data_IF_640083992953
#
_entry.id   IF_640083992953
#
_cell.length_a   1.000
_cell.length_b   1.000
_cell.length_c   1.000
_cell.angle_alpha   90.00
_cell.angle_beta   90.00
_cell.angle_gamma   90.00
#
_symmetry.space_group_name_H-M   'P 1'
#
loop_
_entity.id
_entity.type
_entity.pdbx_description
1 polymer ?
#
# COMPACT_ATOMS: atom_id res chain seq x y z
N UNK A 1 -33.84 16.04 22.27
CA UNK A 1 -34.68 15.02 21.98
C UNK A 1 -35.42 15.41 19.99
N UNK A 2 -35.36 16.17 19.88
CA UNK A 2 -35.93 16.85 18.69
C UNK A 2 -35.24 16.57 17.49
N UNK A 3 -33.72 16.49 17.24
CA UNK A 3 -32.77 16.49 16.31
C UNK A 3 -32.48 15.14 15.23
N UNK A 4 -33.24 14.32 16.12
CA UNK A 4 -32.53 12.47 15.90
C UNK A 4 -33.43 12.43 14.32
N UNK A 5 -34.15 13.09 13.90
CA UNK A 5 -35.47 12.96 12.66
C UNK A 5 -34.74 13.02 11.35
N UNK A 6 -33.96 14.26 11.25
CA UNK A 6 -33.45 14.99 10.44
C UNK A 6 -31.73 14.32 9.81
N UNK A 7 -31.18 13.35 10.73
CA UNK A 7 -29.83 12.76 10.49
C UNK A 7 -29.87 11.53 9.42
N UNK A 8 -29.19 11.97 8.64
CA UNK A 8 -29.42 10.93 7.18
C UNK A 8 -28.94 9.23 7.56
N UNK A 9 -29.36 8.39 7.27
CA UNK A 9 -29.33 6.53 7.13
C UNK A 9 -28.25 6.37 7.98
N UNK A 10 -26.95 6.89 6.80
CA UNK A 10 -25.78 6.67 6.99
C UNK A 10 -25.01 7.14 8.50
N UNK A 11 -25.44 8.28 8.83
CA UNK A 11 -25.20 8.75 10.09
C UNK A 11 -25.24 7.74 11.24
N UNK A 12 -26.63 7.53 11.59
CA UNK A 12 -27.07 6.48 12.64
C UNK A 12 -26.38 5.51 11.97
N UNK A 13 -25.88 4.90 10.96
CA UNK A 13 -24.99 3.65 11.01
C UNK A 13 -23.47 3.31 12.19
N UNK A 14 -23.28 4.56 11.53
CA UNK A 14 -21.95 5.03 11.81
C UNK A 14 -21.76 5.35 13.74
N UNK A 15 -23.01 5.97 14.11
CA UNK A 15 -23.22 6.28 15.86
C UNK A 15 -23.41 4.80 16.27
N UNK A 16 -24.22 3.66 15.41
CA UNK A 16 -24.42 2.55 15.70
C UNK A 16 -22.94 1.51 15.91
N UNK A 17 -22.26 1.33 14.74
CA UNK A 17 -21.17 0.74 14.77
C UNK A 17 -20.10 1.37 15.72
N UNK A 18 -19.75 2.85 15.94
CA UNK A 18 -18.92 2.87 16.83
C UNK A 18 -19.37 2.85 18.49
N UNK A 19 -20.60 2.72 18.63
CA UNK A 19 -21.03 1.97 19.84
C UNK A 19 -21.16 0.72 20.50
N UNK A 20 -20.41 -0.09 18.96
CA UNK A 20 -20.30 -1.33 19.40
C UNK A 20 -19.09 -2.21 19.06
N UNK A 21 -18.26 -0.75 19.10
CA UNK A 21 -16.72 -0.70 19.23
C UNK A 21 -16.19 -1.46 20.47
N UNK A 22 -15.16 -2.37 20.78
CA UNK A 22 -15.00 -3.29 21.98
C UNK A 22 -13.84 -2.34 22.34
N UNK A 23 -12.99 -2.14 22.00
CA UNK A 23 -11.50 -1.53 22.03
C UNK A 23 -11.45 -0.24 22.27
N UNK A 24 -11.28 0.76 23.37
CA UNK A 24 -10.24 2.11 23.38
C UNK A 24 -11.56 2.89 23.34
N UNK A 25 -11.42 4.72 23.15
CA UNK A 25 -11.76 5.46 22.92
C UNK A 25 -12.26 6.35 21.65
N UNK A 26 -13.29 6.53 21.41
CA UNK A 26 -13.48 7.69 20.42
C UNK A 26 -14.31 8.91 20.71
N UNK A 27 -13.69 10.17 20.21
CA UNK A 27 -14.38 11.64 20.43
C UNK A 27 -14.86 11.46 19.50
N UNK A 28 -15.89 11.61 19.19
CA UNK A 28 -16.56 12.15 17.93
C UNK A 28 -16.72 13.69 17.34
N UNK A 29 -16.50 14.38 16.94
CA UNK A 29 -17.18 16.00 16.74
C UNK A 29 -18.19 16.03 15.91
N UNK A 30 -19.19 15.71 15.41
CA UNK A 30 -19.66 16.36 13.66
C UNK A 30 -19.71 17.51 13.69
N UNK A 31 -20.01 17.70 11.93
CA UNK A 31 -20.01 19.47 11.32
C UNK A 31 -20.72 20.38 12.63
N UNK A 32 -22.07 19.88 12.75
CA UNK A 32 -23.02 20.36 13.87
C UNK A 32 -22.30 21.53 15.35
N UNK A 33 -20.93 20.60 15.39
CA UNK A 33 -20.51 21.05 16.74
C UNK A 33 -20.54 19.90 18.14
N UNK A 34 -21.67 18.70 17.79
CA UNK A 34 -22.31 17.89 18.48
C UNK A 34 -20.56 17.40 18.85
N UNK A 35 -20.62 16.74 20.23
CA UNK A 35 -19.65 15.86 20.74
C UNK A 35 -20.49 14.36 21.08
N UNK A 36 -19.47 13.52 20.85
CA UNK A 36 -20.22 12.19 21.37
C UNK A 36 -18.57 11.15 21.57
N UNK A 37 -18.85 10.46 22.49
CA UNK A 37 -17.83 9.51 23.18
C UNK A 37 -18.23 8.25 23.18
N UNK A 38 -17.47 7.50 22.34
CA UNK A 38 -17.42 6.01 22.62
C UNK A 38 -16.49 5.33 23.25
N UNK A 39 -16.73 4.70 24.34
CA UNK A 39 -16.00 4.03 24.74
C UNK A 39 -16.39 2.51 24.75
N UNK A 40 -15.35 1.29 24.71
CA UNK A 40 -15.17 0.28 24.49
C UNK A 40 -14.88 -0.52 25.80
N UNK A 41 -15.29 -1.69 25.88
CA UNK A 41 -15.48 -2.82 26.91
C UNK A 41 -13.96 -3.41 27.75
N UNK A 42 -13.04 -2.77 26.54
CA UNK A 42 -11.55 -3.40 26.60
C UNK A 42 -10.51 -2.37 26.42
N UNK A 43 -9.29 -2.29 26.77
CA UNK A 43 -8.51 -1.31 26.54
C UNK A 43 -8.24 -1.51 25.50
N UNK A 44 -7.54 0.15 24.24
CA UNK A 44 -6.85 0.15 23.56
C UNK A 44 -7.02 1.68 23.67
N UNK A 45 -7.16 2.22 22.12
CA UNK A 45 -5.99 3.57 21.76
C UNK A 45 -7.55 4.46 22.03
N UNK A 46 -6.86 5.59 22.58
CA UNK A 46 -7.71 6.85 22.64
C UNK A 46 -7.44 7.77 21.32
N UNK A 47 -8.59 7.82 21.08
CA UNK A 47 -8.55 8.72 19.84
C UNK A 47 -10.01 9.83 19.61
N UNK A 48 -9.55 10.76 18.40
CA UNK A 48 -10.92 11.73 18.23
C UNK A 48 -10.76 12.20 16.47
N UNK A 49 -12.23 12.50 16.71
CA UNK A 49 -12.28 12.48 14.90
C UNK A 49 -13.10 13.33 14.86
N UNK A 50 -12.78 14.51 13.93
CA UNK A 50 -13.52 15.79 14.25
C UNK A 50 -14.06 15.71 12.28
N UNK A 51 -15.06 15.93 12.19
CA UNK A 51 -16.27 15.64 10.71
C UNK A 51 -16.77 16.94 10.46
N UNK A 52 -16.12 17.67 9.47
CA UNK A 52 -16.45 19.12 8.97
C UNK A 52 -17.06 18.91 7.93
N UNK A 53 -17.08 17.74 7.33
CA UNK A 53 -18.66 17.60 6.13
C UNK A 53 -19.41 16.20 6.14
N UNK A 54 -20.63 16.23 6.13
CA UNK A 54 -20.93 14.55 6.05
C UNK A 54 -20.45 13.91 4.78
N UNK A 55 -20.00 15.12 3.92
CA UNK A 55 -19.32 14.23 2.09
C UNK A 55 -18.42 13.01 2.91
N UNK A 56 -17.56 13.15 3.94
CA UNK A 56 -16.77 12.31 4.61
C UNK A 56 -17.15 10.33 4.20
N UNK A 57 -18.56 10.55 5.30
CA UNK A 57 -19.50 9.28 5.31
C UNK A 57 -19.84 8.92 3.86
N UNK A 58 -20.11 9.78 3.28
CA UNK A 58 -20.82 9.14 1.95
C UNK A 58 -19.48 8.65 0.87
N UNK A 59 -18.77 9.60 0.71
CA UNK A 59 -17.04 8.81 0.13
C UNK A 59 -16.94 7.40 0.74
N UNK A 60 -17.11 7.33 2.31
CA UNK A 60 -16.00 6.42 2.89
C UNK A 60 -17.42 5.24 2.87
N UNK A 61 -18.54 5.02 2.39
CA UNK A 61 -19.40 4.57 1.97
C UNK A 61 -19.18 3.72 0.69
N UNK A 62 -18.91 4.84 -0.34
CA UNK A 62 -19.12 4.37 -2.10
C UNK A 62 -18.10 3.64 -2.50
N UNK A 63 -16.48 4.33 -1.33
CA UNK A 63 -14.79 3.94 -1.52
C UNK A 63 -14.16 3.73 -0.28
N UNK A 64 -14.87 2.82 0.24
CA UNK A 64 -14.10 2.73 1.48
C UNK A 64 -13.09 3.67 2.01
N UNK A 65 -11.75 2.65 2.59
CA UNK A 65 -10.71 3.49 2.97
C UNK A 65 -10.14 4.38 2.17
N UNK A 66 -10.28 4.09 0.98
CA UNK A 66 -9.66 5.29 -0.15
C UNK A 66 -10.52 6.37 -0.05
N UNK A 67 -11.90 6.52 -0.29
CA UNK A 67 -12.68 7.65 0.04
C UNK A 67 -12.71 8.24 1.44
N UNK A 68 -12.30 7.68 2.34
CA UNK A 68 -12.06 8.50 4.04
C UNK A 68 -10.49 9.29 3.57
N UNK A 69 -9.74 8.51 3.32
CA UNK A 69 -8.74 9.06 2.96
C UNK A 69 -8.60 10.29 2.09
N UNK A 70 -9.05 9.97 0.96
CA UNK A 70 -9.22 11.60 -0.25
C UNK A 70 -9.97 12.38 0.72
N UNK A 71 -11.19 12.40 1.61
CA UNK A 71 -11.72 13.39 2.48
C UNK A 71 -10.68 14.26 3.22
N UNK A 72 -9.57 13.30 3.98
CA UNK A 72 -8.99 13.85 4.88
C UNK A 72 -7.77 14.70 4.11
N UNK A 73 -7.95 14.44 2.49
CA UNK A 73 -6.63 15.01 1.96
C UNK A 73 -7.20 16.75 1.61
N UNK A 74 -8.65 16.24 1.47
CA UNK A 74 -9.50 17.87 1.36
C UNK A 74 -9.92 18.76 2.20
N UNK A 75 -9.38 17.97 3.46
CA UNK A 75 -9.66 18.46 4.80
C UNK A 75 -11.14 18.30 5.48
N UNK A 76 -12.17 17.71 5.09
CA UNK A 76 -13.67 17.43 5.24
C UNK A 76 -13.19 16.44 6.57
N UNK A 77 -12.66 16.22 7.23
CA UNK A 77 -11.98 15.65 8.57
C UNK A 77 -10.69 16.19 9.06
N UNK A 78 -10.58 15.93 10.45
CA UNK A 78 -9.69 16.22 11.01
C UNK A 78 -9.58 15.28 12.62
N UNK A 79 -8.16 14.86 12.67
CA UNK A 79 -7.81 14.50 13.89
C UNK A 79 -6.59 15.16 14.73
N UNK A 80 -6.33 14.74 15.99
CA UNK A 80 -4.75 15.47 16.86
C UNK A 80 -3.70 14.17 16.56
N UNK A 81 -4.22 13.52 16.60
CA UNK A 81 -3.39 12.25 16.64
C UNK A 81 -3.79 11.17 15.00
N UNK A 82 -3.15 11.01 13.88
CA UNK A 82 -3.58 10.22 13.12
C UNK A 82 -2.87 9.12 12.99
N UNK A 83 -1.64 8.24 13.58
CA UNK A 83 -1.26 7.07 13.98
C UNK A 83 -2.77 6.78 15.44
N UNK A 84 -2.86 7.61 15.94
CA UNK A 84 -3.50 6.65 17.37
C UNK A 84 -4.60 6.26 16.20
N UNK A 85 -5.73 7.31 15.59
CA UNK A 85 -6.97 7.04 15.09
C UNK A 85 -7.24 6.00 14.43
N UNK A 86 -5.79 5.37 13.30
CA UNK A 86 -5.87 4.85 12.36
C UNK A 86 -5.21 3.85 13.61
N UNK A 87 -4.88 3.22 14.34
CA UNK A 87 -4.72 2.22 15.72
C UNK A 87 -6.35 1.92 16.13
N UNK A 88 -6.92 3.01 16.16
CA UNK A 88 -8.60 2.31 16.65
C UNK A 88 -9.16 2.03 15.59
N UNK A 89 -8.91 2.21 14.67
CA UNK A 89 -9.95 1.73 13.31
C UNK A 89 -9.46 0.11 13.64
N UNK A 90 -7.84 0.28 13.53
CA UNK A 90 -7.38 -1.41 13.30
C UNK A 90 -7.72 -2.05 14.38
N UNK A 91 -7.57 -2.17 15.63
CA UNK A 91 -8.37 -2.95 16.90
C UNK A 91 -10.27 -2.94 16.65
N UNK A 92 -10.63 -2.33 15.97
CA UNK A 92 -12.28 -2.47 15.71
C UNK A 92 -12.29 -2.74 14.20
N UNK A 93 -11.47 -3.38 13.48
CA UNK A 93 -11.77 -2.99 12.04
C UNK A 93 -12.91 -4.10 11.76
N UNK A 94 -13.21 -5.52 12.81
CA UNK A 94 -14.09 -5.95 12.15
C UNK A 94 -15.59 -5.41 12.35
N UNK A 95 -15.96 -4.77 13.37
CA UNK A 95 -17.09 -3.72 13.56
C UNK A 95 -17.26 -2.80 12.55
N UNK A 96 -16.18 -1.86 11.82
CA UNK A 96 -15.43 -0.71 11.52
C UNK A 96 -15.82 -1.67 10.08
N UNK A 97 -15.49 -2.85 9.09
CA UNK A 97 -15.73 -3.25 8.26
C UNK A 97 -17.01 -3.63 7.46
N UNK A 98 -17.76 -4.15 8.83
CA UNK A 98 -19.50 -3.83 8.65
C UNK A 98 -19.97 -2.71 7.69
N UNK A 99 -19.22 -1.77 8.19
CA UNK A 99 -20.09 -0.39 7.75
C UNK A 99 -19.43 0.04 5.90
N UNK A 100 -18.29 -0.53 5.84
CA UNK A 100 -17.50 0.07 4.78
C UNK A 100 -18.13 -1.23 3.78
N UNK A 101 -18.48 -1.97 4.11
CA UNK A 101 -18.74 -3.91 3.45
C UNK A 101 -20.19 -3.18 3.06
N UNK A 102 -21.10 -2.66 3.50
CA UNK A 102 -22.61 -2.33 2.83
C UNK A 102 -23.35 -3.63 2.71
N UNK A 103 -24.13 -3.88 2.68
CA UNK A 103 -25.59 -4.76 2.07
C UNK A 103 -25.12 -5.57 1.44
N UNK A 104 -25.50 -6.81 1.06
CA UNK A 104 -25.53 -7.96 0.17
C UNK A 104 -25.86 -6.97 -1.65
N UNK A 105 -26.18 -6.02 -1.37
CA UNK A 105 -26.56 -5.12 -2.61
C UNK A 105 -25.32 -4.81 -3.29
N UNK A 106 -25.28 -3.85 -2.04
CA UNK A 106 -23.22 -3.17 -2.48
C UNK A 106 -22.47 -3.94 -2.59
N UNK A 107 -22.32 -5.09 -2.30
CA UNK A 107 -21.28 -6.33 -3.09
C UNK A 107 -21.37 -6.88 -3.69
N UNK A 108 -22.60 -6.83 -4.50
CA UNK A 108 -22.86 -7.19 -5.84
C UNK A 108 -22.52 -6.00 -6.86
N UNK A 109 -22.93 -4.85 -6.46
CA UNK A 109 -22.60 -3.77 -7.61
C UNK A 109 -21.06 -3.60 -7.22
N UNK A 110 -20.07 -3.79 -6.39
CA UNK A 110 -19.08 -3.64 -6.59
C UNK A 110 -18.44 -4.87 -6.87
N UNK A 111 -19.23 -6.36 -6.77
CA UNK A 111 -18.58 -7.11 -8.06
C UNK A 111 -18.43 -6.45 -9.48
N UNK A 112 -19.37 -6.24 -9.57
CA UNK A 112 -19.89 -5.75 -11.18
C UNK A 112 -18.74 -4.33 -11.61
N UNK A 113 -18.26 -3.70 -10.51
CA UNK A 113 -17.59 -2.83 -10.58
C UNK A 113 -16.04 -3.08 -10.54
N UNK A 114 -15.78 -4.15 -9.82
CA UNK A 114 -14.41 -4.83 -10.15
C UNK A 114 -14.50 -5.42 -11.31
N UNK A 115 -15.21 -6.49 -11.70
CA UNK A 115 -15.33 -6.83 -13.09
C UNK A 115 -14.87 -6.16 -14.10
N UNK A 116 -15.62 -4.44 -14.10
CA UNK A 116 -15.74 -4.09 -15.09
C UNK A 116 -14.21 -3.36 -14.75
N UNK A 117 -13.57 -3.16 -13.51
CA UNK A 117 -11.85 -2.80 -13.39
C UNK A 117 -10.57 -3.85 -13.78
N UNK A 118 -11.44 -5.22 -14.43
CA UNK A 118 -10.58 -5.82 -14.90
C UNK A 118 -9.02 -5.61 -15.26
N UNK A 119 -7.92 -5.95 -14.98
CA UNK A 119 -6.12 -5.36 -15.18
C UNK A 119 -6.36 -6.00 -16.57
N UNK A 120 -6.40 -4.95 -17.16
CA UNK A 120 -6.49 -5.17 -18.85
C UNK A 120 -4.43 -5.05 -18.88
N UNK A 121 -3.82 -4.92 -20.17
CA UNK A 121 -2.65 -4.80 -19.94
C UNK A 121 -2.49 -3.22 -19.89
N UNK A 122 -3.48 -2.22 -20.66
CA UNK A 122 -3.60 -0.60 -20.87
C UNK A 122 -4.23 -0.36 -19.44
N UNK A 123 -4.86 -0.67 -19.14
CA UNK A 123 -5.16 -0.32 -17.65
C UNK A 123 -4.39 -0.71 -16.15
N UNK A 124 -3.17 -1.51 -16.40
CA UNK A 124 -1.81 -2.26 -15.22
C UNK A 124 -1.07 -0.97 -15.35
N UNK A 125 -1.00 -0.12 -16.81
CA UNK A 125 0.34 0.12 -17.22
C UNK A 125 -0.32 1.83 -17.03
N UNK A 126 -1.59 2.25 -16.41
CA UNK A 126 -2.34 3.69 -16.42
C UNK A 126 -2.04 3.53 -14.45
N UNK A 127 -2.59 2.69 -14.07
CA UNK A 127 -2.47 2.77 -12.36
C UNK A 127 -1.03 2.26 -12.04
N UNK A 128 -0.48 1.51 -12.59
CA UNK A 128 1.24 2.07 -12.05
C UNK A 128 1.73 3.13 -12.60
N UNK A 129 1.69 3.83 -13.68
CA UNK A 129 2.13 5.15 -13.69
C UNK A 129 1.99 6.15 -12.55
N UNK A 130 0.09 6.08 -12.62
CA UNK A 130 -0.28 6.81 -11.75
C UNK A 130 0.45 6.51 -10.30
N UNK A 131 0.17 5.52 -10.05
CA UNK A 131 0.96 4.97 -8.37
C UNK A 131 2.30 5.94 -8.91
N UNK A 132 3.36 5.32 -9.44
CA UNK A 132 5.34 5.77 -10.10
C UNK A 132 5.07 6.86 -9.61
N UNK A 133 4.43 7.35 -10.64
CA UNK A 133 4.19 8.97 -10.79
C UNK A 133 4.59 10.70 -9.91
N UNK A 134 3.80 9.80 -8.43
CA UNK A 134 4.91 10.62 -7.37
C UNK A 134 5.90 10.93 -7.12
N UNK A 135 6.98 10.29 -8.26
CA UNK A 135 8.12 10.26 -8.26
C UNK A 135 9.29 9.93 -7.37
N UNK A 136 10.58 9.95 -8.04
CA UNK A 136 12.02 8.98 -6.82
C UNK A 136 11.87 10.11 -5.54
N UNK A 137 11.86 11.50 -5.97
CA UNK A 137 12.21 12.22 -4.57
C UNK A 137 10.91 11.92 -3.48
N UNK A 138 10.00 11.29 -4.00
CA UNK A 138 8.87 11.19 -2.66
C UNK A 138 9.71 9.54 -1.74
N UNK A 139 9.74 9.09 -2.59
CA UNK A 139 10.42 7.26 -2.19
C UNK A 139 11.77 7.50 -1.33
N UNK A 140 12.38 8.20 -2.34
CA UNK A 140 13.50 8.20 -1.22
C UNK A 140 13.84 9.29 0.23
N UNK A 141 12.52 9.90 0.44
CA UNK A 141 11.77 10.37 1.58
C UNK A 141 11.90 9.17 2.68
N UNK A 142 11.65 7.91 2.47
CA UNK A 142 11.09 7.04 3.49
C UNK A 142 11.95 5.55 3.11
N UNK A 143 12.32 5.27 2.08
CA UNK A 143 13.10 4.15 1.78
C UNK A 143 14.37 4.08 1.78
N UNK A 144 15.25 3.17 2.02
CA UNK A 144 16.50 3.06 2.59
C UNK A 144 17.10 3.47 0.91
N UNK A 145 18.72 3.39 0.24
CA UNK A 145 19.42 3.88 -0.46
C UNK A 145 19.27 2.52 -1.45
N UNK A 146 18.53 1.23 -1.10
CA UNK A 146 18.44 0.33 -2.17
C UNK A 146 17.36 0.60 -2.84
N UNK A 147 16.60 1.62 -2.48
CA UNK A 147 15.32 1.93 -3.13
C UNK A 147 14.25 0.91 -3.54
N UNK A 148 14.43 -0.32 -2.08
CA UNK A 148 14.01 -1.30 -2.14
C UNK A 148 12.14 -1.33 -1.65
N UNK A 149 10.81 -0.93 -2.29
CA UNK A 149 10.00 -1.16 -1.55
C UNK A 149 9.16 -2.16 -1.87
N UNK A 150 9.59 -2.75 -1.04
CA UNK A 150 9.11 -4.31 -0.37
C UNK A 150 9.34 -4.44 0.97
N UNK A 151 8.95 -5.71 1.68
CA UNK A 151 9.48 -6.00 3.11
C UNK A 151 10.52 -6.29 3.15
N UNK A 152 11.57 -6.19 3.97
CA UNK A 152 13.09 -6.20 4.99
C UNK A 152 13.26 -7.70 5.46
N UNK A 153 14.08 -8.62 5.27
CA UNK A 153 14.18 -9.60 6.17
C UNK A 153 15.24 -8.91 7.94
N UNK A 154 14.48 -8.77 8.67
CA UNK A 154 15.58 -8.70 9.81
C UNK A 154 15.79 -10.03 10.54
N UNK A 155 17.13 -9.97 10.91
CA UNK A 155 17.52 -10.79 11.73
C UNK A 155 16.93 -10.44 13.46
N UNK A 156 16.85 -11.17 14.17
CA UNK A 156 16.80 -11.74 15.95
C UNK A 156 16.99 -10.62 16.53
N UNK A 157 16.14 -9.58 16.85
CA UNK A 157 16.27 -8.06 17.15
C UNK A 157 16.40 -7.06 16.34
N UNK A 158 15.74 -6.64 15.86
CA UNK A 158 15.69 -5.46 14.91
C UNK A 158 16.76 -4.75 14.87
N UNK A 159 17.76 -4.66 15.88
CA UNK A 159 19.01 -3.88 15.77
C UNK A 159 19.39 -3.48 14.24
N UNK A 160 19.16 -4.10 13.33
CA UNK A 160 19.69 -3.92 12.02
C UNK A 160 19.33 -2.90 11.05
N UNK A 161 20.12 -1.85 10.70
CA UNK A 161 19.50 -1.38 9.05
C UNK A 161 18.89 -1.69 8.61
N UNK A 162 17.80 -0.54 8.03
CA UNK A 162 16.90 -1.11 7.10
C UNK A 162 17.76 -1.65 6.01
N UNK A 163 18.71 -1.48 5.34
CA UNK A 163 19.35 -1.24 4.08
C UNK A 163 20.04 -2.96 4.31
N UNK A 164 20.47 -3.27 5.35
CA UNK A 164 21.03 -4.26 5.33
C UNK A 164 19.91 -5.72 5.63
N UNK A 165 18.85 -5.14 6.10
CA UNK A 165 17.53 -5.89 5.96
C UNK A 165 17.32 -6.47 4.54
N UNK A 166 16.96 -5.45 3.44
CA UNK A 166 16.78 -5.33 2.18
C UNK A 166 18.02 -6.18 1.99
N UNK A 167 19.44 -6.29 1.80
CA UNK A 167 19.85 -6.77 1.40
C UNK A 167 20.22 -8.38 1.94
N UNK A 168 19.80 -8.73 3.05
CA UNK A 168 19.96 -9.99 3.66
C UNK A 168 18.61 -10.68 2.87
N UNK A 169 17.54 -10.47 2.79
CA UNK A 169 16.46 -10.58 1.87
C UNK A 169 16.98 -10.78 0.10
N UNK A 170 17.88 -10.39 -0.63
CA UNK A 170 18.04 -10.36 -1.39
C UNK A 170 18.98 -11.64 -1.53
N UNK A 171 20.12 -11.30 -0.18
CA UNK A 171 21.05 -12.93 -0.33
C UNK A 171 20.20 -14.35 0.29
N UNK A 172 18.98 -13.91 0.59
CA UNK A 172 18.13 -15.48 0.91
C UNK A 172 17.65 -15.85 -0.46
N UNK A 173 16.95 -15.03 -1.49
CA UNK A 173 17.11 -15.19 -2.47
C UNK A 173 18.02 -15.92 -3.52
N UNK A 174 19.15 -15.39 -3.92
CA UNK A 174 20.36 -15.88 -4.13
C UNK A 174 20.67 -16.61 -3.78
N UNK A 175 20.87 -17.10 -2.35
CA UNK A 175 21.59 -18.30 -2.01
C UNK A 175 20.55 -19.57 -1.88
N UNK A 176 19.04 -19.55 -2.67
CA UNK A 176 18.62 -20.64 -3.14
C UNK A 176 18.88 -21.23 -4.35
N UNK A 177 20.16 -20.23 -5.06
CA UNK A 177 20.57 -20.49 -6.67
C UNK A 177 21.23 -21.09 -6.80
N UNK A 178 21.47 -22.19 -7.36
CA UNK A 178 22.16 -23.35 -7.14
C UNK A 178 23.46 -23.60 -8.33
N UNK A 179 22.76 -22.74 -9.30
CA UNK A 179 23.52 -22.42 -10.38
C UNK A 179 24.14 -21.60 -10.40
N UNK A 180 26.13 -21.91 -10.80
CA UNK A 180 26.46 -20.71 -10.70
C UNK A 180 26.15 -19.48 -12.03
N UNK A 181 26.57 -18.50 -12.60
CA UNK A 181 26.25 -17.60 -13.46
C UNK A 181 24.73 -17.66 -14.16
N UNK A 182 23.68 -18.16 -13.46
CA UNK A 182 22.54 -17.93 -14.15
C UNK A 182 21.97 -16.95 -14.46
N UNK A 183 20.78 -17.26 -15.54
CA UNK A 183 20.28 -16.39 -16.24
C UNK A 183 19.02 -16.39 -15.65
N UNK A 184 18.69 -15.00 -15.18
CA UNK A 184 17.78 -15.17 -14.18
C UNK A 184 16.50 -13.96 -14.74
N UNK A 185 15.83 -13.99 -14.66
CA UNK A 185 14.60 -12.83 -14.67
C UNK A 185 13.67 -12.36 -13.95
N UNK A 186 13.82 -11.15 -13.68
CA UNK A 186 13.05 -10.93 -11.90
C UNK A 186 12.10 -9.58 -12.79
N UNK A 187 10.53 -10.48 -12.59
CA UNK A 187 9.28 -9.56 -12.90
C UNK A 187 8.96 -8.47 -11.81
N UNK A 188 9.34 -7.54 -11.76
CA UNK A 188 8.68 -6.03 -11.08
C UNK A 188 10.26 -5.68 -10.33
N UNK A 189 11.11 -5.48 -11.30
CA UNK A 189 12.70 -4.97 -10.88
C UNK A 189 12.67 -3.84 -10.09
N UNK A 190 11.35 -3.28 -9.77
CA UNK A 190 11.40 -1.33 -9.39
C UNK A 190 12.65 -0.74 -9.55
N UNK A 191 13.24 -0.57 -9.03
CA UNK A 191 14.69 0.81 -9.08
C UNK A 191 15.91 -0.46 -9.14
N UNK A 192 16.04 -1.58 -9.57
CA UNK A 192 16.99 -2.80 -9.58
C UNK A 192 17.74 -3.13 -8.51
N UNK A 193 17.22 -3.07 -7.52
CA UNK A 193 17.96 -3.37 -5.68
C UNK A 193 18.40 -4.98 -6.04
N UNK A 194 17.43 -5.85 -6.62
CA UNK A 194 17.60 -7.14 -6.55
C UNK A 194 18.89 -7.35 -7.67
N UNK A 195 18.28 -6.94 -8.74
CA UNK A 195 19.49 -7.01 -10.24
C UNK A 195 20.43 -6.99 -9.96
N UNK A 196 21.03 -5.38 -9.09
CA UNK A 196 22.35 -4.95 -8.65
C UNK A 196 22.83 -6.07 -7.70
N UNK A 197 22.36 -6.75 -6.74
CA UNK A 197 22.84 -7.69 -5.79
C UNK A 197 23.13 -8.99 -6.17
N UNK A 198 21.97 -9.49 -7.68
CA UNK A 198 21.88 -10.88 -7.98
C UNK A 198 23.35 -10.95 -9.14
N UNK A 199 23.76 -9.38 -9.89
CA UNK A 199 25.01 -9.52 -10.80
C UNK A 199 26.31 -9.16 -10.04
N UNK A 200 26.13 -8.90 -8.33
CA UNK A 200 27.56 -9.01 -7.73
C UNK A 200 27.70 -10.50 -7.26
N UNK A 201 26.72 -11.55 -7.29
CA UNK A 201 26.89 -12.74 -7.26
C UNK A 201 27.41 -13.40 -8.71
N UNK A 202 27.47 -12.65 -9.71
CA UNK A 202 28.27 -13.18 -10.64
C UNK A 202 26.53 -14.02 -11.81
N UNK A 203 25.36 -13.92 -11.27
CA UNK A 203 24.60 -13.88 -12.11
C UNK A 203 23.85 -12.76 -13.30
N UNK A 204 23.54 -13.15 -14.42
CA UNK A 204 22.64 -12.79 -15.29
C UNK A 204 21.26 -12.33 -15.34
N UNK A 205 21.19 -10.71 -14.95
CA UNK A 205 19.90 -10.76 -14.69
C UNK A 205 18.81 -9.78 -15.83
N UNK A 206 17.56 -10.20 -16.20
CA UNK A 206 16.96 -9.74 -16.91
C UNK A 206 15.52 -9.23 -16.07
N UNK A 207 15.36 -7.21 -15.96
CA UNK A 207 14.58 -7.18 -15.16
C UNK A 207 13.47 -6.08 -16.05
N UNK A 208 12.45 -6.87 -15.44
CA UNK A 208 11.17 -6.24 -16.19
C UNK A 208 10.66 -5.21 -14.94
N UNK A 209 10.18 -3.82 -15.80
CA UNK A 209 9.36 -3.08 -15.23
C UNK A 209 8.26 -2.52 -16.48
N UNK A 210 7.43 -1.70 -15.61
CA UNK A 210 6.19 -1.03 -16.86
C UNK A 210 6.27 0.88 -16.21
N UNK A 211 7.40 1.03 -15.13
CA UNK A 211 7.49 2.48 -14.57
C UNK A 211 9.10 2.85 -15.45
N UNK A 212 8.60 3.94 -16.29
CA UNK A 212 9.40 4.82 -16.83
C UNK A 212 10.55 5.32 -15.67
N UNK A 213 10.39 6.01 -14.83
CA UNK A 213 10.60 6.16 -13.47
C UNK A 213 11.62 5.22 -12.85
N UNK A 214 11.55 4.17 -12.62
CA UNK A 214 11.84 2.81 -12.03
C UNK A 214 12.93 2.44 -13.26
N UNK A 215 12.96 2.61 -14.53
CA UNK A 215 13.84 2.46 -15.24
C UNK A 215 14.92 2.67 -15.73
N UNK A 216 14.55 4.29 -15.89
CA UNK A 216 15.84 5.39 -15.99
C UNK A 216 16.35 5.10 -14.69
N UNK A 217 15.78 5.17 -13.27
CA UNK A 217 16.67 5.10 -12.20
C UNK A 217 17.67 3.81 -12.13
N UNK A 218 17.32 2.67 -12.16
CA UNK A 218 17.62 1.25 -12.55
C UNK A 218 18.63 0.91 -13.08
N UNK A 219 18.53 1.74 -14.96
CA UNK A 219 19.68 1.94 -15.27
C UNK A 219 21.22 2.53 -14.82
N UNK A 220 21.06 3.90 -14.60
CA UNK A 220 21.99 4.75 -14.07
C UNK A 220 22.55 4.13 -12.96
N UNK A 221 21.57 3.38 -12.16
CA UNK A 221 22.22 2.57 -11.17
C UNK A 221 23.41 1.70 -11.71
N UNK A 222 22.57 0.35 -12.61
CA UNK A 222 23.69 -0.25 -13.29
C UNK A 222 24.85 0.18 -13.60
N UNK A 223 24.43 1.33 -14.57
CA UNK A 223 25.79 1.68 -15.19
C UNK A 223 27.13 2.51 -14.09
N UNK A 224 26.43 3.01 -13.31
CA UNK A 224 26.83 3.77 -11.76
C UNK A 224 28.15 2.72 -11.58
N UNK A 225 27.26 1.44 -10.89
CA UNK A 225 28.17 0.19 -10.70
C UNK A 225 28.79 -0.66 -11.61
N UNK A 226 29.21 -0.30 -12.62
CA UNK A 226 29.30 -1.09 -14.13
C UNK A 226 29.11 -2.57 -13.56
N UNK A 227 27.38 -2.83 -14.12
CA UNK A 227 26.89 -4.00 -14.28
C UNK A 227 26.63 -3.73 -15.53
N UNK A 228 26.57 -3.21 -15.87
CA UNK A 228 25.63 -3.23 -17.93
C UNK A 228 25.36 -4.56 -18.33
N UNK A 229 26.50 -4.74 -18.35
CA UNK A 229 27.36 -6.36 -18.68
C UNK A 229 26.43 -7.22 -18.26
N UNK A 230 26.07 -7.31 -17.15
CA UNK A 230 24.93 -8.71 -16.36
C UNK A 230 23.90 -8.27 -16.29
N UNK A 231 23.36 -7.16 -16.58
CA UNK A 231 22.06 -6.57 -16.34
C UNK A 231 20.91 -6.14 -17.44
N UNK A 232 20.40 -6.57 -18.30
CA UNK A 232 19.58 -6.18 -19.08
C UNK A 232 18.42 -5.69 -18.70
N UNK A 233 17.74 -4.29 -18.64
CA UNK A 233 16.68 -4.18 -17.69
C UNK A 233 15.71 -3.57 -19.30
N UNK A 234 14.24 -4.00 -19.26
CA UNK A 234 13.65 -4.08 -20.64
C UNK A 234 12.26 -3.00 -19.61
N UNK A 235 11.77 -2.15 -20.44
CA UNK A 235 10.10 -1.76 -20.48
C UNK A 235 9.51 -2.55 -20.92
N UNK A 236 8.78 -3.80 -20.15
CA UNK A 236 8.26 -4.67 -20.44
C UNK A 236 7.50 -5.13 -19.36
N UNK A 237 5.86 -5.84 -20.28
CA UNK A 237 4.97 -6.65 -19.28
C UNK A 237 5.66 -7.81 -19.26
N UNK A 238 5.72 -8.49 -18.50
CA UNK A 238 5.91 -10.18 -18.46
C UNK A 238 5.37 -11.07 -18.96
N UNK A 239 3.51 -10.67 -19.23
CA UNK A 239 3.46 -11.47 -20.31
C UNK A 239 3.38 -11.69 -21.69
N UNK A 240 4.40 -11.11 -21.63
CA UNK A 240 5.00 -10.67 -23.31
C UNK A 240 6.39 -10.94 -23.34
N UNK A 241 7.14 -11.44 -22.36
CA UNK A 241 8.34 -12.26 -21.96
C UNK A 241 8.72 -13.48 -22.96
N UNK A 242 9.76 -13.77 -23.35
CA UNK A 242 9.71 -14.95 -24.41
C UNK A 242 11.25 -15.72 -23.96
N UNK A 243 11.67 -16.53 -24.23
CA UNK A 243 12.87 -17.54 -23.52
C UNK A 243 12.86 -18.07 -22.89
N UNK A 244 13.82 -18.70 -22.28
CA UNK A 244 14.06 -19.15 -21.12
C UNK A 244 14.92 -19.16 -20.05
N UNK A 245 14.73 -18.71 -18.66
CA UNK A 245 15.88 -18.36 -17.67
C UNK A 245 15.97 -20.03 -16.65
N UNK A 246 17.08 -19.52 -15.82
CA UNK A 246 17.15 -20.92 -15.20
C UNK A 246 16.32 -20.41 -13.89
N UNK A 247 16.47 -18.88 -13.26
CA UNK A 247 15.21 -18.93 -12.38
C UNK A 247 14.55 -17.89 -12.56
N UNK A 248 13.52 -17.39 -11.97
CA UNK A 248 12.12 -16.31 -12.56
C UNK A 248 12.05 -15.83 -10.66
N UNK A 249 12.60 -14.48 -10.64
CA UNK A 249 11.79 -14.32 -9.37
C UNK A 249 10.89 -12.92 -9.56
N UNK A 250 9.92 -12.43 -8.66
CA UNK A 250 9.20 -11.84 -8.44
C UNK A 250 9.53 -11.34 -6.85
N UNK A 251 9.60 -10.03 -6.60
CA UNK A 251 9.49 -9.57 -5.15
C UNK A 251 8.64 -8.71 -5.36
N UNK A 252 7.72 -8.59 -4.15
CA UNK A 252 7.01 -7.58 -3.64
C UNK A 252 7.27 -5.91 -3.48
#
# INVERSE_FOLDING_TARGET
MAILNLTPFYVRGLMKTLQSAPYGTLKLTTPEGEVHHFEGEKEGPSADLHIHHWDTLKQSLWRGDIGFGETYIDGKWTTTDLPELMTYFVHNMEEVSDLCHGTWVTRRLFGIVNWLRRNTKQQSRANIKAHYDVGNSFYSLWLDESMTYSSALFSEGNAMPLQDAQRAKYERIIGKMDKPNAEVLEIGCGWGGFAEEAAKHQHHVTGLTISQEQYNFAQNRMAEQGLDDKVELRMQDYRDVTGLFDYIVSIE
#
